data_IF_404409440010
#
_entry.id   IF_404409440010
#
_cell.length_a   1.000
_cell.length_b   1.000
_cell.length_c   1.000
_cell.angle_alpha   90.00
_cell.angle_beta   90.00
_cell.angle_gamma   90.00
#
_symmetry.space_group_name_H-M   'P 1'
#
loop_
_entity.id
_entity.type
_entity.pdbx_description
1 polymer ?
#
# COMPACT_ATOMS: atom_id res chain seq x y z
N UNK A 1 0.36 18.34 8.15
CA UNK A 1 -0.33 17.54 8.23
C UNK A 1 -0.45 16.73 7.20
N UNK A 2 -0.79 15.40 7.54
CA UNK A 2 -0.06 14.15 6.61
C UNK A 2 -2.05 13.63 6.09
N UNK A 3 -2.18 13.42 4.95
CA UNK A 3 -3.58 12.85 4.73
C UNK A 3 -3.75 11.26 4.41
N UNK A 4 -4.07 10.54 5.39
CA UNK A 4 -4.00 9.14 4.68
C UNK A 4 -5.22 8.82 4.00
N UNK A 5 -5.64 8.78 2.93
CA UNK A 5 -6.29 7.60 2.12
C UNK A 5 -6.82 6.74 2.28
N UNK A 6 -7.78 6.02 2.79
CA UNK A 6 -8.43 4.58 3.72
C UNK A 6 -9.05 4.01 2.34
N UNK A 7 -8.55 2.95 1.75
CA UNK A 7 -8.90 2.31 0.59
C UNK A 7 -9.35 1.16 1.22
N UNK A 8 -10.46 1.14 2.58
CA UNK A 8 -11.06 0.30 2.97
C UNK A 8 -10.39 -0.99 3.66
N UNK A 9 -9.16 -0.15 4.13
CA UNK A 9 -8.13 -1.40 4.68
C UNK A 9 -8.25 -1.31 6.70
N UNK A 10 -8.01 -2.51 6.99
CA UNK A 10 -7.86 -2.60 8.52
C UNK A 10 -6.87 -2.35 9.17
N UNK A 11 -5.55 -2.25 8.54
CA UNK A 11 -4.30 -1.74 9.40
C UNK A 11 -4.47 -0.26 9.05
N UNK A 12 -5.48 0.73 8.26
CA UNK A 12 -5.15 2.13 8.07
C UNK A 12 -5.15 2.82 8.99
N UNK A 13 -5.42 2.66 10.54
CA UNK A 13 -4.62 3.04 11.33
C UNK A 13 -3.62 2.54 12.28
N UNK A 14 -3.05 1.98 11.88
CA UNK A 14 -1.99 1.76 12.37
C UNK A 14 -0.73 2.70 11.48
N UNK A 15 -0.76 2.30 10.23
CA UNK A 15 -0.49 3.36 9.79
C UNK A 15 -0.19 4.90 9.97
N UNK A 16 -1.69 5.43 10.58
CA UNK A 16 -1.89 6.78 10.78
C UNK A 16 -1.39 6.61 11.81
N UNK A 17 -1.45 6.06 13.06
CA UNK A 17 -0.24 5.91 14.40
C UNK A 17 1.26 6.15 14.25
N UNK A 18 1.70 5.48 13.32
CA UNK A 18 3.09 5.58 12.95
C UNK A 18 3.75 6.93 12.17
N UNK A 19 2.43 7.11 11.77
CA UNK A 19 3.12 9.00 11.22
C UNK A 19 2.77 9.78 12.54
N UNK A 20 1.50 9.24 13.64
CA UNK A 20 1.20 10.58 14.80
C UNK A 20 2.44 10.30 15.76
N UNK A 21 3.40 8.99 15.98
CA UNK A 21 4.32 8.44 16.62
C UNK A 21 5.91 9.06 16.55
N UNK A 22 5.85 9.53 14.83
CA UNK A 22 6.58 10.36 14.12
C UNK A 22 6.62 11.97 14.08
N UNK A 23 5.67 12.35 15.03
CA UNK A 23 5.44 13.52 15.34
C UNK A 23 4.39 14.35 14.01
N UNK A 24 3.76 13.19 13.29
CA UNK A 24 2.61 14.36 12.36
C UNK A 24 1.10 14.26 13.05
N UNK A 25 0.65 15.26 12.49
CA UNK A 25 -0.64 15.24 12.54
C UNK A 25 -1.83 14.56 11.75
N UNK A 26 -2.35 13.77 11.94
CA UNK A 26 -2.89 13.06 10.42
C UNK A 26 -4.56 13.21 10.25
N UNK A 27 -5.06 13.31 9.39
CA UNK A 27 -6.61 12.84 8.95
C UNK A 27 -6.60 11.99 8.42
N UNK A 28 -7.23 10.81 8.54
CA UNK A 28 -8.01 9.69 7.66
C UNK A 28 -9.20 9.64 7.48
N UNK A 29 -9.10 9.52 5.66
CA UNK A 29 -10.63 9.83 4.87
C UNK A 29 -10.73 8.87 4.14
N UNK A 30 -11.65 7.96 3.87
CA UNK A 30 -11.85 7.03 2.76
C UNK A 30 -11.77 7.44 1.65
N UNK A 31 -11.50 6.68 0.76
CA UNK A 31 -11.15 7.11 -0.66
C UNK A 31 -12.56 7.06 -1.40
N UNK A 32 -13.84 7.43 -1.04
CA UNK A 32 -15.03 7.98 -1.32
C UNK A 32 -15.36 8.66 -0.59
N UNK A 33 -14.77 9.22 0.22
CA UNK A 33 -15.76 10.32 1.25
C UNK A 33 -14.86 11.98 1.01
N UNK A 34 -14.07 12.02 -0.18
CA UNK A 34 -13.29 12.75 -0.77
C UNK A 34 -13.12 13.33 -1.43
N UNK A 35 -12.92 14.36 -2.22
CA UNK A 35 -13.18 15.01 -3.53
C UNK A 35 -11.56 15.90 -3.45
N UNK A 36 -10.69 15.54 -4.69
CA UNK A 36 -9.65 16.18 -5.12
C UNK A 36 -9.72 17.89 -4.72
N UNK A 37 -11.04 18.51 -5.09
CA UNK A 37 -10.86 19.94 -4.44
C UNK A 37 -10.67 20.60 -2.90
N UNK A 38 -11.19 19.25 -2.30
CA UNK A 38 -11.23 19.22 -0.54
C UNK A 38 -9.57 18.80 -0.45
N UNK A 39 -8.98 17.93 -1.31
CA UNK A 39 -7.62 17.88 -1.11
C UNK A 39 -6.86 18.78 -1.37
N UNK A 40 -7.09 19.38 -2.53
CA UNK A 40 -6.57 20.96 -3.14
C UNK A 40 -6.68 21.74 -1.95
N UNK A 41 -7.93 21.97 -1.13
CA UNK A 41 -8.02 23.24 -0.35
C UNK A 41 -7.36 22.32 0.92
N UNK A 42 -7.43 21.45 1.43
CA UNK A 42 -6.68 20.98 2.61
C UNK A 42 -5.29 21.14 3.01
N UNK A 43 -4.82 20.97 1.51
CA UNK A 43 -3.54 21.40 1.64
C UNK A 43 -2.07 20.58 2.20
N UNK A 44 -2.67 19.24 2.08
CA UNK A 44 -1.73 18.62 3.20
C UNK A 44 -0.19 18.24 2.82
N UNK A 45 0.92 18.07 3.82
CA UNK A 45 1.84 18.39 3.68
C UNK A 45 2.64 16.29 2.61
N UNK A 46 1.75 15.91 2.96
CA UNK A 46 1.89 14.86 2.05
C UNK A 46 0.66 14.09 2.15
N UNK A 47 0.35 12.82 0.92
CA UNK A 47 -0.94 11.59 1.07
C UNK A 47 -0.47 10.61 0.90
N UNK A 48 -0.73 9.94 2.18
CA UNK A 48 -0.66 8.22 1.97
C UNK A 48 -1.91 7.67 1.43
N UNK A 49 -1.61 6.81 0.82
CA UNK A 49 -2.59 5.46 0.53
C UNK A 49 -2.51 4.55 0.66
N UNK A 50 -3.70 4.08 1.73
CA UNK A 50 -3.30 3.10 2.20
C UNK A 50 -3.08 1.83 1.44
N UNK A 51 -2.85 0.65 2.02
CA UNK A 51 -3.34 -0.80 1.41
C UNK A 51 -4.83 -0.87 1.35
N UNK A 52 -5.56 -1.91 0.95
CA UNK A 52 -6.98 -1.87 0.95
C UNK A 52 -7.26 -3.47 -0.18
N UNK A 53 -8.19 -4.03 -0.08
CA UNK A 53 -9.01 -4.83 -0.93
C UNK A 53 -8.71 -4.70 -2.60
N UNK A 54 -9.17 -5.46 -3.23
CA UNK A 54 -9.16 -5.67 -4.87
C UNK A 54 -8.01 -4.61 -5.74
N UNK A 55 -8.55 -4.12 -6.70
CA UNK A 55 -7.42 -3.62 -7.29
C UNK A 55 -7.62 -1.91 -7.33
N UNK A 56 -6.69 -1.36 -8.17
CA UNK A 56 -6.65 -0.14 -8.44
C UNK A 56 -8.03 0.70 -9.15
N UNK A 57 -8.53 0.13 -10.11
CA UNK A 57 -9.64 0.46 -10.51
C UNK A 57 -10.55 0.30 -9.06
N UNK A 58 -10.38 -0.29 -8.54
CA UNK A 58 -11.37 -0.36 -7.64
C UNK A 58 -11.61 0.74 -6.24
N UNK A 59 -10.01 1.32 -6.32
CA UNK A 59 -9.66 2.34 -5.16
C UNK A 59 -10.38 3.39 -5.15
N UNK A 60 -11.43 3.76 -5.46
CA UNK A 60 -12.48 4.56 -5.72
C UNK A 60 -11.08 6.35 -5.97
N UNK A 61 -10.97 6.89 -5.68
CA UNK A 61 -10.68 8.35 -6.10
C UNK A 61 -8.86 8.17 -6.02
N UNK A 62 -8.30 6.82 -5.30
CA UNK A 62 -6.69 6.95 -5.20
C UNK A 62 -6.27 6.99 -6.60
N UNK A 63 -6.59 6.63 -7.75
CA UNK A 63 -5.74 6.57 -8.74
C UNK A 63 -5.93 8.30 -9.51
N UNK A 64 -7.06 9.05 -9.52
CA UNK A 64 -7.30 10.04 -9.97
C UNK A 64 -6.23 11.41 -8.80
N UNK A 65 -6.25 11.12 -7.59
CA UNK A 65 -5.07 11.66 -6.53
C UNK A 65 -3.72 11.27 -6.87
N UNK A 66 -2.95 10.03 -7.65
CA UNK A 66 -1.98 10.24 -8.12
C UNK A 66 -1.87 10.54 -9.23
N UNK A 67 -2.55 10.71 -10.56
CA UNK A 67 -2.52 11.68 -11.45
C UNK A 67 -2.61 13.05 -11.25
N UNK A 68 -3.08 13.60 -10.24
CA UNK A 68 -3.58 15.06 -10.18
C UNK A 68 -2.54 15.68 -9.32
N UNK A 69 -1.80 14.67 -8.04
CA UNK A 69 -1.32 15.60 -6.98
C UNK A 69 0.31 15.22 -6.83
N UNK A 70 0.93 14.17 -7.95
CA UNK A 70 1.88 13.45 -8.14
C UNK A 70 2.82 14.45 -8.06
N UNK A 71 2.95 15.53 -9.01
CA UNK A 71 3.93 16.60 -9.06
C UNK A 71 4.12 17.91 -8.09
N UNK A 72 2.87 17.96 -7.11
CA UNK A 72 2.69 19.08 -6.61
C UNK A 72 2.84 18.53 -4.84
N UNK A 73 2.18 17.40 -4.47
CA UNK A 73 2.02 16.59 -2.99
C UNK A 73 3.37 15.51 -2.67
N UNK A 74 3.88 15.01 -1.59
CA UNK A 74 4.60 13.81 -2.06
C UNK A 74 3.37 13.16 -1.61
N UNK A 75 3.60 11.84 -2.39
CA UNK A 75 2.72 11.05 -2.18
C UNK A 75 3.37 9.47 -1.57
N UNK A 76 3.22 8.87 -0.62
CA UNK A 76 3.43 6.94 -0.10
C UNK A 76 2.30 6.62 -0.54
N UNK A 77 2.39 5.55 -0.90
CA UNK A 77 1.83 4.17 -1.78
C UNK A 77 2.04 3.14 -0.67
N UNK A 78 1.32 2.47 0.17
CA UNK A 78 1.44 0.82 0.53
C UNK A 78 0.25 0.10 -0.11
N UNK A 79 0.99 -0.86 -0.27
CA UNK A 79 0.19 -2.34 -0.84
C UNK A 79 -0.62 -2.14 -2.14
N UNK A 80 -1.99 -1.76 -1.84
CA UNK A 80 -2.65 -1.25 -2.55
C UNK A 80 -2.10 0.10 -3.52
N UNK A 81 -1.78 1.30 -2.93
CA UNK A 81 -1.40 2.46 -2.72
C UNK A 81 -0.08 2.23 -3.39
N UNK A 82 0.82 1.54 -3.54
CA UNK A 82 1.70 0.98 -4.29
C UNK A 82 1.16 0.61 -5.72
N UNK A 83 0.32 -0.34 -5.63
CA UNK A 83 0.02 -0.78 -7.44
C UNK A 83 -0.82 0.43 -8.07
N UNK A 84 -1.36 1.81 -6.99
CA UNK A 84 -2.09 2.51 -7.97
C UNK A 84 -1.29 3.19 -8.24
N UNK A 85 0.05 3.61 -7.99
CA UNK A 85 1.05 4.32 -8.12
C UNK A 85 1.80 4.39 -9.52
N UNK A 86 2.03 2.62 -9.36
CA UNK A 86 2.43 1.66 -10.88
C UNK A 86 1.43 2.03 -12.19
N UNK A 87 -0.22 2.22 -11.57
CA UNK A 87 -0.63 1.97 -12.55
C UNK A 87 -1.24 3.18 -13.25
N UNK A 88 -1.14 4.28 -12.42
CA UNK A 88 -1.29 6.02 -12.91
C UNK A 88 -0.38 6.26 -13.59
N UNK A 89 0.85 5.60 -13.57
CA UNK A 89 1.92 5.80 -14.66
C UNK A 89 2.00 5.16 -15.90
N UNK A 90 1.13 3.99 -15.84
CA UNK A 90 0.98 3.32 -16.77
C UNK A 90 1.40 2.14 -17.25
N UNK A 91 2.19 1.73 -15.69
CA UNK A 91 1.91 -0.06 -15.35
C UNK A 91 1.29 -0.54 -15.34
N UNK A 92 1.72 -1.80 -15.06
CA UNK A 92 0.39 -3.21 -15.40
C UNK A 92 0.33 -3.83 -13.58
N UNK A 93 -0.53 -3.77 -13.10
CA UNK A 93 -1.30 -4.39 -11.91
C UNK A 93 -1.74 -6.12 -12.28
N UNK A 94 -1.36 -6.98 -11.82
CA UNK A 94 -1.60 -8.47 -12.39
C UNK A 94 -1.26 -9.34 -11.29
N UNK A 95 -1.87 -10.62 -11.10
CA UNK A 95 -1.62 -11.73 -10.36
C UNK A 95 -0.17 -12.55 -9.80
N UNK A 96 -0.10 -11.88 -8.45
CA UNK A 96 1.34 -12.37 -8.28
C UNK A 96 1.52 -13.83 -8.54
N UNK A 97 2.97 -14.39 -8.82
CA UNK A 97 2.88 -15.93 -9.24
C UNK A 97 3.41 -16.34 -7.71
N UNK A 98 3.55 -15.46 -6.44
CA UNK A 98 3.32 -16.35 -4.97
C UNK A 98 2.56 -15.26 -4.47
N UNK A 99 1.41 -15.39 -4.34
CA UNK A 99 0.41 -14.96 -3.48
C UNK A 99 0.73 -15.31 -2.10
N UNK A 100 0.72 -14.01 -1.37
CA UNK A 100 0.95 -13.73 0.03
C UNK A 100 0.47 -13.34 0.71
N UNK A 101 -0.21 -13.99 2.30
CA UNK A 101 -1.05 -13.53 3.78
C UNK A 101 -0.26 -13.33 5.11
N UNK A 102 -0.28 -12.38 5.55
CA UNK A 102 0.82 -12.47 6.81
C UNK A 102 2.13 -13.04 6.63
N UNK A 103 2.79 -13.20 5.52
CA UNK A 103 3.65 -13.76 5.47
C UNK A 103 5.41 -12.80 5.56
N UNK A 104 6.16 -13.26 6.14
CA UNK A 104 7.77 -12.28 5.66
C UNK A 104 7.91 -12.83 4.80
N UNK A 105 9.14 -12.77 3.86
CA UNK A 105 9.97 -12.23 2.52
C UNK A 105 11.36 -11.65 3.38
N UNK A 106 12.23 -11.44 3.02
CA UNK A 106 13.88 -11.11 2.55
C UNK A 106 13.51 -10.16 1.14
N UNK A 107 13.48 -9.42 0.93
CA UNK A 107 13.65 -7.92 0.48
C UNK A 107 15.17 -7.67 -0.01
N UNK A 108 15.97 -7.50 -1.41
CA UNK A 108 17.16 -6.41 -1.86
C UNK A 108 16.56 -5.14 -1.87
N UNK A 109 17.67 -4.08 -1.91
CA UNK A 109 16.91 -2.86 -1.89
C UNK A 109 18.26 -2.18 -2.58
N UNK A 110 18.26 -1.04 -3.79
CA UNK A 110 19.28 -0.23 -4.10
C UNK A 110 20.21 1.07 -2.86
N UNK A 111 19.69 0.71 -1.44
CA UNK A 111 20.24 0.89 -0.80
C UNK A 111 20.20 2.75 -0.82
N UNK A 112 18.99 3.66 -1.39
CA UNK A 112 18.76 4.50 -2.16
C UNK A 112 17.56 5.08 -1.86
N UNK A 113 16.96 6.42 -1.72
CA UNK A 113 15.69 6.66 -1.33
C UNK A 113 15.32 6.60 0.18
N UNK A 114 14.17 6.19 0.30
CA UNK A 114 13.63 5.59 2.01
C UNK A 114 14.39 4.21 2.20
N UNK A 115 15.36 3.77 1.28
CA UNK A 115 16.07 2.50 2.02
C UNK A 115 17.35 2.94 2.44
N UNK A 116 17.98 4.70 2.30
CA UNK A 116 19.04 4.77 2.80
C UNK A 116 19.78 4.30 3.85
N UNK A 117 21.19 3.61 4.14
CA UNK A 117 21.45 3.30 5.24
C UNK A 117 20.79 2.30 6.20
N UNK A 118 19.25 1.71 5.29
CA UNK A 118 18.90 0.29 6.54
C UNK A 118 19.84 -0.66 5.62
N UNK A 119 19.57 -1.72 6.50
CA UNK A 119 20.48 -3.49 6.36
C UNK A 119 19.78 -4.03 4.70
N UNK A 120 20.22 -4.51 4.03
CA UNK A 120 20.07 -5.15 2.86
C UNK A 120 21.05 -6.59 2.84
N UNK A 121 20.24 -7.57 2.73
CA UNK A 121 18.62 -7.98 2.88
C UNK A 121 17.72 -7.11 4.12
N UNK A 122 17.04 -7.13 3.99
CA UNK A 122 15.38 -6.43 4.78
C UNK A 122 14.51 -7.35 5.01
N UNK A 123 13.90 -7.86 6.09
CA UNK A 123 12.76 -8.74 6.39
C UNK A 123 11.28 -7.57 6.40
N UNK A 124 10.55 -8.09 4.88
CA UNK A 124 9.22 -7.48 5.16
C UNK A 124 7.81 -8.44 5.63
N UNK A 125 6.95 -7.90 6.21
CA UNK A 125 5.61 -8.34 5.77
C UNK A 125 4.69 -8.15 4.89
N UNK A 126 3.97 -9.28 4.26
CA UNK A 126 3.47 -9.15 2.62
C UNK A 126 1.98 -9.62 3.25
N UNK A 127 0.88 -8.73 2.31
CA UNK A 127 -0.40 -9.43 2.72
C UNK A 127 -0.78 -9.20 1.09
N UNK A 128 -0.18 -9.61 -0.12
CA UNK A 128 -0.75 -9.31 -1.82
C UNK A 128 -0.92 -10.06 -2.22
N UNK A 129 -2.04 -10.14 -3.04
CA UNK A 129 -1.89 -11.41 -4.28
C UNK A 129 -1.92 -10.93 -5.84
N UNK A 130 -1.78 -9.54 -5.61
CA UNK A 130 -1.35 -8.63 -7.02
C UNK A 130 -0.23 -8.30 -6.63
N UNK A 131 0.59 -7.42 -7.84
CA UNK A 131 1.64 -7.03 -8.16
C UNK A 131 1.75 -6.02 -9.22
N UNK A 132 3.02 -5.01 -9.21
CA UNK A 132 3.19 -4.26 -10.13
C UNK A 132 3.88 -5.42 -11.19
N UNK A 133 3.64 -5.44 -12.43
CA UNK A 133 4.52 -6.41 -13.63
C UNK A 133 5.68 -5.43 -13.47
N UNK A 134 6.89 -6.26 -13.41
CA UNK A 134 7.91 -5.06 -13.86
C UNK A 134 8.67 -5.12 -15.12
N UNK A 135 8.31 -5.67 -16.49
CA UNK A 135 8.49 -5.65 -17.29
C UNK A 135 7.22 -4.12 -18.19
N UNK A 136 6.11 -3.75 -17.46
CA UNK A 136 5.55 -3.12 -17.89
C UNK A 136 5.84 -1.66 -17.21
N UNK A 137 6.56 -1.55 -16.12
CA UNK A 137 6.54 -0.07 -15.37
C UNK A 137 7.75 0.67 -16.64
N UNK A 138 7.13 1.99 -16.76
CA UNK A 138 7.57 2.95 -16.99
C UNK A 138 8.68 3.34 -16.68
N UNK A 139 9.68 4.39 -17.70
CA UNK A 139 11.15 4.41 -17.38
C UNK A 139 11.09 5.76 -16.63
N UNK A 140 9.84 6.39 -16.14
CA UNK A 140 9.83 7.21 -14.62
C UNK A 140 10.00 6.63 -13.55
N UNK A 141 9.36 5.53 -13.53
CA UNK A 141 9.57 4.40 -12.12
C UNK A 141 10.68 4.04 -12.14
N UNK A 142 11.17 4.37 -11.09
CA UNK A 142 12.61 3.29 -10.45
C UNK A 142 12.10 2.42 -9.43
N UNK A 143 12.48 0.78 -9.75
CA UNK A 143 12.39 -0.10 -9.02
C UNK A 143 13.30 0.58 -7.69
N UNK A 144 13.09 0.30 -6.27
CA UNK A 144 13.68 0.60 -5.23
C UNK A 144 13.88 -0.76 -4.77
N UNK A 145 13.44 -1.69 -4.83
CA UNK A 145 13.61 -3.13 -4.02
C UNK A 145 12.65 -4.44 -4.64
N UNK A 146 13.53 -5.23 -4.60
CA UNK A 146 12.65 -6.78 -4.79
C UNK A 146 12.97 -7.73 -3.78
N UNK A 147 12.21 -9.05 -4.09
CA UNK A 147 12.10 -10.16 -3.79
C UNK A 147 13.14 -10.97 -4.67
N UNK A 148 14.19 -12.07 -3.79
CA UNK A 148 14.80 -13.06 -4.83
C UNK A 148 14.30 -13.62 -6.10
N UNK A 149 12.97 -13.44 -6.53
CA UNK A 149 11.70 -14.27 -7.15
C UNK A 149 11.57 -12.53 -8.09
N UNK A 150 12.17 -12.05 -8.16
CA UNK A 150 12.09 -10.51 -8.88
C UNK A 150 10.68 -9.96 -8.98
N UNK A 151 10.37 -10.15 -7.98
CA UNK A 151 8.69 -9.46 -7.67
C UNK A 151 9.28 -8.18 -7.00
N UNK A 152 8.40 -6.59 -7.43
CA UNK A 152 8.35 -5.43 -7.16
C UNK A 152 8.39 -5.32 -5.81
N UNK A 153 9.20 -4.53 -4.99
CA UNK A 153 8.53 -4.66 -3.47
C UNK A 153 9.15 -3.07 -3.41
N UNK A 154 9.40 -2.17 -4.19
CA UNK A 154 9.24 -0.90 -4.09
C UNK A 154 9.54 -0.01 -5.02
N UNK A 155 9.14 0.98 -5.28
CA UNK A 155 9.32 2.18 -6.93
C UNK A 155 9.39 3.40 -5.98
N UNK A 156 9.67 4.22 -6.94
CA UNK A 156 9.83 5.51 -6.64
C UNK A 156 9.71 6.36 -7.97
N UNK A 157 8.92 7.64 -8.39
CA UNK A 157 9.34 8.36 -9.41
C UNK A 157 10.56 8.92 -9.80
N UNK A 158 11.26 9.31 -10.89
CA UNK A 158 12.80 10.08 -10.51
C UNK A 158 12.43 11.10 -10.58
N UNK A 159 11.43 12.20 -10.75
CA UNK A 159 11.14 13.47 -10.73
C UNK A 159 10.30 13.94 -9.97
N UNK A 160 9.28 13.10 -9.26
CA UNK A 160 8.23 13.40 -8.21
C UNK A 160 8.15 13.28 -7.46
N UNK A 161 7.90 13.58 -6.27
CA UNK A 161 7.62 13.39 -4.87
C UNK A 161 6.71 11.89 -4.56
N UNK A 162 7.25 10.95 -5.22
CA UNK A 162 6.00 9.80 -5.75
C UNK A 162 7.14 8.50 -4.88
N UNK A 163 6.66 7.73 -4.00
CA UNK A 163 7.19 6.44 -3.31
C UNK A 163 6.08 5.57 -3.45
N UNK A 164 6.35 4.06 -3.80
CA UNK A 164 5.14 2.95 -3.41
C UNK A 164 5.97 1.90 -2.54
N UNK A 165 5.49 1.13 -1.58
CA UNK A 165 5.76 -0.08 -0.90
C UNK A 165 4.65 -1.07 -1.26
N UNK A 166 5.08 -2.08 -1.90
CA UNK A 166 3.89 -3.37 -1.93
C UNK A 166 4.13 -4.33 -0.36
N UNK A 167 5.08 -3.79 0.60
CA UNK A 167 4.79 -4.43 1.72
C UNK A 167 4.29 -3.45 2.83
N UNK A 168 3.92 -3.62 3.76
CA UNK A 168 3.52 -2.92 4.81
C UNK A 168 4.30 -2.83 6.17
N UNK A 169 4.78 -1.94 6.41
CA UNK A 169 5.77 -0.66 6.99
C UNK A 169 5.40 -1.23 8.06
N UNK A 170 3.48 -0.74 8.13
CA UNK A 170 3.45 -0.71 9.40
C UNK A 170 2.97 -2.05 10.44
N UNK A 171 3.22 -2.82 9.39
CA UNK A 171 3.14 -4.04 10.30
C UNK A 171 4.34 -4.49 10.77
N UNK A 172 3.93 -5.19 12.48
CA UNK A 172 5.35 -5.03 13.73
C UNK A 172 6.37 -6.86 12.79
N UNK A 173 5.56 -7.38 12.22
CA UNK A 173 6.45 -7.97 11.38
C UNK A 173 7.77 -7.88 10.34
N UNK A 174 7.42 -6.81 9.81
CA UNK A 174 8.34 -5.49 9.20
C UNK A 174 9.20 -4.79 9.70
N UNK A 175 10.43 -5.13 9.41
CA UNK A 175 11.91 -4.26 10.25
C UNK A 175 11.82 -3.62 9.74
N UNK A 176 12.56 -2.17 10.21
CA UNK A 176 12.55 -0.82 10.62
C UNK A 176 11.55 -0.03 9.43
N UNK A 177 10.11 -0.21 9.91
CA UNK A 177 8.49 0.35 9.43
C UNK A 177 8.64 1.63 10.04
N UNK A 178 8.73 2.00 11.23
CA UNK A 178 9.07 3.27 11.67
C UNK A 178 10.60 4.19 10.85
N UNK A 179 11.45 3.78 10.74
CA UNK A 179 12.21 4.19 9.90
C UNK A 179 12.22 4.70 8.57
N UNK A 180 11.63 3.69 7.92
CA UNK A 180 11.03 3.44 6.01
C UNK A 180 10.32 4.95 6.33
N UNK A 181 8.82 4.83 7.23
CA UNK A 181 8.04 6.79 7.10
C UNK A 181 9.16 7.77 7.25
N UNK A 182 9.47 7.36 8.23
CA UNK A 182 11.08 8.75 9.14
C UNK A 182 11.69 9.13 7.39
N UNK A 183 12.18 7.81 6.87
CA UNK A 183 13.19 8.38 5.61
C UNK A 183 12.10 9.14 4.68
N UNK A 184 10.91 8.47 4.33
CA UNK A 184 9.59 9.27 3.22
C UNK A 184 9.82 10.47 3.71
N UNK A 185 9.58 11.02 4.95
CA UNK A 185 9.44 12.44 5.32
C UNK A 185 10.56 13.52 5.28
N UNK A 186 11.80 13.01 5.74
CA UNK A 186 12.78 13.85 5.85
C UNK A 186 13.58 13.93 4.24
N UNK A 187 12.89 12.99 3.34
CA UNK A 187 13.31 13.06 2.13
C UNK A 187 12.66 14.22 1.56
N UNK A 188 11.52 14.36 1.95
CA UNK A 188 10.98 15.30 1.11
C UNK A 188 10.80 16.67 1.78
N UNK A 189 10.96 16.88 3.36
CA UNK A 189 11.26 17.95 4.18
C UNK A 189 10.24 18.03 4.52
N UNK A 190 9.08 17.34 5.02
CA UNK A 190 8.02 17.40 5.83
C UNK A 190 8.61 17.30 7.09
N UNK A 191 8.27 18.34 8.20
CA UNK A 191 8.74 18.48 9.23
C UNK A 191 7.37 18.23 10.40
N UNK A 192 7.85 17.36 11.50
CA UNK A 192 6.79 16.90 12.51
C UNK A 192 6.36 18.20 13.25
N UNK A 193 4.68 18.23 13.58
CA UNK A 193 3.82 19.31 14.29
C UNK A 193 5.00 19.05 15.93
N UNK A 194 5.15 17.99 16.33
CA UNK A 194 4.78 17.78 17.53
C UNK A 194 6.69 16.91 17.75
N UNK A 195 6.91 16.83 18.73
CA UNK A 195 8.24 16.01 19.14
C UNK A 195 8.21 14.74 18.94
N UNK A 196 9.13 13.78 18.05
CA UNK A 196 8.84 12.52 17.64
C UNK A 196 8.95 11.96 18.73
N UNK A 197 8.36 10.62 18.75
CA UNK A 197 8.97 9.75 19.99
C UNK A 197 10.33 8.77 19.43
N UNK A 198 10.77 8.37 20.24
CA UNK A 198 12.19 7.83 19.94
C UNK A 198 11.64 6.45 19.32
N UNK A 199 12.17 6.22 18.29
CA UNK A 199 12.01 5.08 17.26
C UNK A 199 12.44 3.40 18.36
N UNK A 200 13.14 3.34 19.24
CA UNK A 200 13.72 2.73 20.23
C UNK A 200 12.45 2.40 21.70
N UNK A 201 11.55 3.29 21.67
CA UNK A 201 10.80 2.82 22.60
C UNK A 201 9.62 2.37 22.26
N UNK A 202 9.42 3.06 20.68
CA UNK A 202 8.49 2.66 19.86
C UNK A 202 8.55 0.73 19.80
N UNK A 203 9.72 0.43 19.20
CA UNK A 203 9.79 -0.99 18.77
C UNK A 203 9.41 -1.44 19.96
N UNK A 204 9.81 -1.12 21.25
CA UNK A 204 9.92 -1.88 21.98
C UNK A 204 8.37 -2.04 23.16
N UNK A 205 7.56 -1.30 22.58
CA UNK A 205 5.97 -1.51 23.26
C UNK A 205 5.36 -1.90 21.94
N UNK A 206 5.86 -2.20 20.32
CA UNK A 206 5.43 -3.07 20.06
C UNK A 206 5.36 -4.40 20.58
N UNK A 207 6.89 -4.88 20.33
CA UNK A 207 7.18 -6.10 21.01
C UNK A 207 6.67 -6.51 22.51
N UNK A 208 6.14 -5.38 23.51
CA UNK A 208 5.29 -5.84 24.37
C UNK A 208 4.33 -6.17 24.26
N UNK A 209 3.34 -5.67 23.16
CA UNK A 209 2.13 -6.36 22.64
C UNK A 209 1.96 -7.57 21.67
N UNK A 210 3.19 -8.13 21.64
CA UNK A 210 2.54 -9.53 21.45
C UNK A 210 2.20 -10.49 22.26
N UNK A 211 0.92 -11.46 22.16
CA UNK A 211 0.52 -12.46 23.08
C UNK A 211 1.21 -13.31 23.14
N UNK A 212 1.86 -13.67 24.04
CA UNK A 212 2.54 -14.96 24.46
C UNK A 212 2.71 -16.11 23.70
N UNK A 213 3.83 -16.34 23.30
CA UNK A 213 3.50 -17.56 22.23
C UNK A 213 3.41 -19.05 22.59
N UNK A 214 2.19 -19.09 22.25
CA UNK A 214 1.86 -20.31 22.50
C UNK A 214 2.61 -21.52 22.70
N UNK A 215 3.00 -21.52 23.68
CA UNK A 215 3.95 -23.22 24.17
C UNK A 215 2.92 -24.29 23.91
N UNK A 216 3.53 -24.92 23.02
CA UNK A 216 2.87 -26.10 22.53
C UNK A 216 3.71 -27.38 23.44
N UNK A 217 2.87 -27.21 24.48
CA UNK A 217 2.88 -28.51 25.09
C UNK A 217 2.11 -29.77 24.94
N UNK A 218 3.09 -30.80 23.95
CA UNK A 218 2.58 -31.82 24.02
C UNK A 218 3.17 -32.62 25.09
N UNK A 219 1.98 -33.03 25.86
CA UNK A 219 2.11 -34.31 26.63
C UNK A 219 0.57 -34.14 27.27
N UNK A 220 -0.44 -35.37 26.58
CA UNK A 220 -0.67 -35.98 27.64
C UNK A 220 -2.28 -36.52 26.18
N UNK A 221 -1.87 -37.21 25.39
CA UNK A 221 -3.04 -37.81 24.62
C UNK A 221 -3.57 -38.75 25.71
N UNK A 222 -5.23 -38.05 26.05
CA UNK A 222 -5.81 -38.90 26.69
C UNK A 222 -7.53 -39.21 25.80
N UNK A 223 -7.12 -40.87 25.34
CA UNK A 223 -8.28 -41.02 24.12
C UNK A 223 -9.90 -40.86 24.73
N UNK A 224 -10.30 -39.98 24.56
CA UNK A 224 -11.86 -40.18 24.32
C UNK A 224 -12.21 -40.10 23.25
N UNK A 225 -13.28 -41.44 23.03
CA UNK A 225 -14.09 -41.75 21.73
C UNK A 225 -15.10 -40.92 22.18
N UNK A 226 -15.12 -40.06 20.83
CA UNK A 226 -16.23 -38.89 20.81
C UNK A 226 -17.06 -39.98 19.07
N UNK A 227 -18.78 -40.41 19.77
CA UNK A 227 -19.85 -41.24 18.50
C UNK A 227 -19.82 -39.83 17.62
N UNK A 228 -19.84 -39.94 16.33
CA UNK A 228 -20.52 -38.89 15.49
C UNK A 228 -21.55 -39.42 15.86
N UNK A 229 -22.23 -37.77 15.39
CA UNK A 229 -23.67 -37.59 14.75
C UNK A 229 -23.64 -37.29 13.67
N UNK A 230 -25.22 -37.78 12.58
CA UNK A 230 -25.23 -37.60 11.18
C UNK A 230 -25.05 -36.38 10.58
N UNK A 231 -25.16 -36.46 9.84
CA UNK A 231 -25.12 -35.31 8.18
C UNK A 231 -26.09 -33.80 8.60
N UNK A 232 -26.04 -33.08 8.28
CA UNK A 232 -26.61 -32.03 8.30
C UNK A 232 -25.96 -31.36 6.89
N UNK A 233 -26.98 -31.26 6.00
CA UNK A 233 -26.75 -30.83 4.80
C UNK A 233 -26.73 -29.20 4.83
N UNK A 234 -24.94 -28.52 4.67
CA UNK A 234 -25.19 -27.02 4.66
C UNK A 234 -25.26 -26.85 3.07
N UNK A 235 -26.60 -25.90 2.68
CA UNK A 235 -26.63 -25.67 1.56
C UNK A 235 -25.77 -24.16 1.66
N UNK A 236 -24.63 -24.15 0.93
CA UNK A 236 -24.38 -22.63 0.37
C UNK A 236 -24.89 -21.94 -0.40
N UNK A 237 -24.80 -20.81 -0.10
CA UNK A 237 -25.49 -19.51 -1.00
C UNK A 237 -24.68 -19.57 -2.23
N UNK A 238 -25.02 -19.64 -3.39
CA UNK A 238 -24.14 -19.96 -4.91
C UNK A 238 -25.11 -18.02 -5.31
N UNK A 239 -24.54 -16.66 -4.49
CA UNK A 239 -24.29 -15.94 -5.55
C UNK A 239 -23.68 -16.17 -7.07
N UNK A 240 -24.51 -16.38 -7.58
CA UNK A 240 -24.36 -15.95 -9.75
C UNK A 240 -24.38 -14.11 -9.53
N UNK A 241 -23.22 -13.86 -10.07
CA UNK A 241 -23.25 -12.04 -10.66
C UNK A 241 -23.69 -12.36 -12.17
N UNK A 242 -24.43 -12.53 -12.24
CA UNK A 242 -25.51 -11.90 -13.51
C UNK A 242 -24.74 -10.90 -14.23
N UNK A 243 -24.15 -10.71 -14.96
CA UNK A 243 -23.10 -10.07 -16.26
C UNK A 243 -24.79 -9.43 -16.84
N UNK A 244 -24.80 -8.23 -16.82
CA UNK A 244 -25.52 -7.53 -17.85
C UNK A 244 -25.04 -6.92 -18.37
N UNK A 245 -24.48 -7.38 -19.72
CA UNK A 245 -23.93 -6.71 -20.96
C UNK A 245 -25.10 -5.70 -21.30
N UNK A 246 -25.35 -4.24 -21.31
CA UNK A 246 -26.08 -3.40 -21.92
C UNK A 246 -24.52 -2.45 -22.56
N UNK A 247 -24.63 -2.44 -23.87
CA UNK A 247 -23.75 -1.75 -24.74
C UNK A 247 -24.64 -0.31 -24.88
N UNK A 248 -23.67 1.32 -24.93
CA UNK A 248 -23.91 2.02 -25.21
C UNK A 248 -23.61 1.97 -26.45
N UNK A 249 -24.18 2.95 -27.63
CA UNK A 249 -24.35 3.16 -29.02
C UNK A 249 -23.15 4.50 -28.47
N UNK A 250 -22.72 4.48 -30.10
CA UNK A 250 -21.47 5.27 -30.07
C UNK A 250 -22.57 7.20 -29.92
N UNK A 251 -20.95 7.40 -29.16
CA UNK A 251 -20.84 9.03 -29.93
C UNK A 251 -19.33 9.95 -30.41
N UNK A 252 -19.50 9.61 -31.39
CA UNK A 252 -17.70 10.58 -31.96
C UNK A 252 -17.75 12.02 -31.75
N UNK A 253 -17.08 12.27 -31.41
CA UNK A 253 -16.58 13.77 -30.77
C UNK A 253 -15.09 13.62 -31.94
N UNK A 254 -15.31 14.74 -33.03
CA UNK A 254 -14.32 14.93 -33.54
C UNK A 254 -13.21 15.78 -33.27
N UNK A 255 -12.00 15.21 -33.47
CA UNK A 255 -10.97 15.80 -33.15
C UNK A 255 -10.59 17.29 -33.87
N UNK A 256 -10.07 18.43 -33.27
CA UNK A 256 -9.84 19.90 -33.78
C UNK A 256 -8.83 19.32 -34.36
N UNK A 257 -8.42 19.89 -35.80
CA UNK A 257 -7.54 19.93 -36.65
C UNK A 257 -6.66 20.97 -36.50
N UNK A 258 -5.17 20.61 -36.32
CA UNK A 258 -3.97 21.32 -36.39
C UNK A 258 -3.99 22.57 -37.46
N UNK A 259 -4.04 23.75 -37.69
CA UNK A 259 -3.53 24.51 -38.80
C UNK A 259 -2.19 24.58 -38.89
N UNK A 260 -1.87 24.40 -40.32
CA UNK A 260 -0.36 24.96 -40.44
C UNK A 260 -0.19 25.90 -40.70
N UNK A 261 0.47 26.86 -40.48
CA UNK A 261 1.13 28.18 -40.83
C UNK A 261 2.92 28.45 -41.09
N UNK A 262 3.43 27.99 -41.96
CA UNK A 262 4.63 28.98 -42.58
C UNK A 262 3.99 30.01 -43.62
N UNK A 263 4.70 31.05 -43.73
CA UNK A 263 6.21 30.88 -43.78
C UNK A 263 6.92 31.96 -42.31
#
# INVERSE_FOLDING_TARGET
MILVIDNFDSFVFNLARYCECLGHAVQVTRNNQITLKEIRKLAPDAILLSPGPCTPNEAGLSLEIVEEFAGHIPILGICLGHQTIAQAFGGTVDRSPEPMHGRVSLIEHANLSVFAGLPNPMKVCRYHSLVATPDTLPNELEVLAKTPQNIVMAIQHREYPVVGLQFHPESILTDYGFELLQQFFDLYGIQPQTSPRPISELKSQELACEPPAHSTDESSATQHSYSSPRSSTWQTPSHTCEQRVSTPDACRVPLPMRKSGAP
#
